data_IF_282137065065
#
_entry.id   IF_282137065065
#
_cell.length_a   1.000
_cell.length_b   1.000
_cell.length_c   1.000
_cell.angle_alpha   90.00
_cell.angle_beta   90.00
_cell.angle_gamma   90.00
#
_symmetry.space_group_name_H-M   'P 1'
#
loop_
_entity.id
_entity.type
_entity.pdbx_description
1 polymer ?
#
# COMPACT_ATOMS: atom_id res chain seq x y z
N UNK A 1 29.83 2.53 -75.93
CA UNK A 1 28.92 2.84 -76.17
C UNK A 1 28.06 2.21 -74.97
N UNK A 2 27.36 3.71 -74.61
CA UNK A 2 25.93 3.97 -74.55
C UNK A 2 25.16 2.77 -73.69
N UNK A 3 24.51 3.25 -72.91
CA UNK A 3 23.42 4.00 -72.92
C UNK A 3 23.10 4.68 -71.09
N UNK A 4 22.90 5.01 -70.30
CA UNK A 4 21.80 5.41 -69.58
C UNK A 4 20.29 5.31 -70.00
N UNK A 5 19.44 4.75 -68.62
CA UNK A 5 18.56 5.46 -68.17
C UNK A 5 17.29 4.86 -67.99
N UNK A 6 16.63 5.31 -66.73
CA UNK A 6 15.06 5.33 -66.48
C UNK A 6 13.99 3.89 -66.43
N UNK A 7 14.03 3.82 -64.77
CA UNK A 7 12.54 4.41 -63.85
C UNK A 7 11.27 3.59 -64.91
N UNK A 8 11.16 2.48 -64.10
CA UNK A 8 9.36 2.79 -63.87
C UNK A 8 9.21 2.11 -62.47
N UNK A 9 8.40 3.27 -61.08
CA UNK A 9 7.05 3.12 -60.14
C UNK A 9 6.72 1.70 -59.92
N UNK A 10 6.49 1.41 -58.72
CA UNK A 10 5.61 1.12 -58.55
C UNK A 10 5.44 1.08 -56.37
N UNK A 11 5.24 2.66 -55.66
CA UNK A 11 4.91 2.89 -54.85
C UNK A 11 4.42 1.30 -54.25
N UNK A 12 4.54 1.00 -52.59
CA UNK A 12 3.85 0.15 -51.80
C UNK A 12 4.45 0.73 -50.44
N UNK A 13 4.39 1.41 -49.85
CA UNK A 13 4.64 2.24 -48.40
C UNK A 13 3.67 1.21 -47.62
N UNK A 14 5.06 0.47 -46.72
CA UNK A 14 4.78 -0.11 -46.15
C UNK A 14 4.71 0.44 -44.59
N UNK A 15 3.55 1.08 -43.82
CA UNK A 15 3.60 2.05 -42.56
C UNK A 15 4.45 0.80 -41.82
N UNK A 16 5.71 1.50 -41.08
CA UNK A 16 6.28 1.18 -40.47
C UNK A 16 4.99 1.59 -38.96
N UNK A 17 4.79 0.37 -37.63
CA UNK A 17 3.86 0.64 -36.83
C UNK A 17 5.14 1.21 -35.75
N UNK A 18 5.82 2.27 -35.24
CA UNK A 18 6.11 2.34 -33.98
C UNK A 18 4.68 2.51 -32.96
N UNK A 19 5.15 1.44 -32.00
CA UNK A 19 4.32 2.35 -30.77
C UNK A 19 4.42 4.12 -30.31
N UNK A 20 3.86 4.60 -30.52
CA UNK A 20 3.34 5.65 -30.02
C UNK A 20 3.69 6.16 -28.54
N UNK A 21 4.45 6.92 -27.88
CA UNK A 21 4.73 7.26 -26.69
C UNK A 21 3.06 7.91 -25.95
N UNK A 22 2.36 6.98 -25.27
CA UNK A 22 1.11 7.13 -24.58
C UNK A 22 1.58 8.71 -23.89
N UNK A 23 1.27 9.76 -24.48
CA UNK A 23 1.26 10.95 -23.80
C UNK A 23 0.77 10.61 -21.81
N UNK A 24 1.35 11.04 -20.80
CA UNK A 24 1.40 11.29 -19.22
C UNK A 24 -0.06 11.06 -19.50
N UNK A 25 -0.35 10.67 -18.76
CA UNK A 25 -1.79 10.62 -18.54
C UNK A 25 -1.91 11.69 -16.84
N UNK A 26 -1.00 12.50 -16.44
CA UNK A 26 -0.46 13.69 -15.62
C UNK A 26 -1.14 14.40 -16.10
N UNK A 27 -1.24 15.28 -17.22
CA UNK A 27 -1.83 16.43 -17.55
C UNK A 27 -3.40 16.75 -17.80
N UNK A 28 -4.22 15.72 -17.05
CA UNK A 28 -5.56 16.57 -17.50
C UNK A 28 -6.88 15.62 -16.76
N UNK A 29 -6.28 16.23 -15.40
CA UNK A 29 -7.82 16.39 -14.11
C UNK A 29 -7.18 17.54 -13.65
N UNK A 30 -7.94 18.78 -14.01
CA UNK A 30 -8.15 20.14 -13.38
C UNK A 30 -8.88 19.95 -12.40
N UNK A 31 -7.91 19.63 -10.84
CA UNK A 31 -9.30 19.49 -9.92
C UNK A 31 -9.94 19.86 -10.09
N UNK A 32 -11.52 19.79 -9.85
CA UNK A 32 -12.87 20.03 -9.91
C UNK A 32 -12.85 21.50 -9.41
N UNK A 33 -13.23 22.56 -9.70
CA UNK A 33 -13.22 23.20 -9.51
C UNK A 33 -13.77 23.79 -7.73
N UNK A 34 -12.75 24.08 -6.81
CA UNK A 34 -14.11 24.15 -5.37
C UNK A 34 -14.32 25.49 -5.96
N UNK A 35 -16.42 24.44 -5.92
CA UNK A 35 -17.48 25.48 -6.02
C UNK A 35 -18.58 24.73 -4.89
N UNK A 36 -18.82 25.33 -3.78
CA UNK A 36 -18.28 25.70 -2.80
C UNK A 36 -18.77 25.40 -1.42
N UNK A 37 -17.56 24.50 -1.00
CA UNK A 37 -18.51 24.11 0.71
C UNK A 37 -17.96 25.46 1.38
N UNK A 38 -16.88 26.71 0.98
CA UNK A 38 -16.66 27.55 1.51
C UNK A 38 -18.03 28.83 1.52
N UNK A 39 -18.89 28.57 0.57
CA UNK A 39 -19.87 29.06 0.59
C UNK A 39 -20.59 29.00 1.02
N UNK A 40 -20.99 27.59 1.54
CA UNK A 40 -22.15 26.67 2.12
C UNK A 40 -21.83 27.41 3.61
N UNK A 41 -20.39 27.35 3.93
CA UNK A 41 -20.03 27.46 5.38
C UNK A 41 -20.01 28.89 5.64
N UNK A 42 -19.75 30.23 4.64
CA UNK A 42 -19.93 30.99 4.78
C UNK A 42 -21.32 31.63 4.74
N UNK A 43 -22.27 31.19 4.35
CA UNK A 43 -23.50 31.58 4.53
C UNK A 43 -24.28 30.94 5.52
N UNK A 44 -23.68 29.77 5.98
CA UNK A 44 -23.83 29.16 7.26
C UNK A 44 -23.50 30.13 8.32
N UNK A 45 -22.10 30.21 8.19
CA UNK A 45 -22.01 31.33 9.16
C UNK A 45 -21.97 32.81 9.73
N UNK A 46 -22.32 33.11 8.52
CA UNK A 46 -23.47 34.59 8.35
C UNK A 46 -24.73 34.55 8.64
N UNK A 47 -25.32 32.97 9.07
CA UNK A 47 -26.36 33.50 9.51
C UNK A 47 -26.76 33.14 11.41
N UNK A 48 -27.32 34.39 11.13
CA UNK A 48 -26.94 35.22 13.10
C UNK A 48 -27.56 33.66 14.13
N UNK A 49 -28.63 33.11 13.30
CA UNK A 49 -28.28 31.53 14.70
C UNK A 49 -27.86 30.91 14.90
N UNK A 50 -27.10 30.62 13.23
CA UNK A 50 -26.13 29.58 12.93
C UNK A 50 -25.23 30.01 13.65
N UNK A 51 -24.14 31.23 13.50
CA UNK A 51 -23.09 31.74 14.46
C UNK A 51 -23.59 31.72 15.75
N UNK A 52 -24.68 31.94 16.51
CA UNK A 52 -24.59 32.19 17.77
C UNK A 52 -24.95 30.53 18.42
N UNK A 53 -25.27 29.57 17.77
CA UNK A 53 -25.19 28.08 17.81
C UNK A 53 -23.79 27.85 17.46
N UNK A 54 -22.87 27.89 16.88
CA UNK A 54 -21.48 27.81 16.61
C UNK A 54 -20.27 28.68 17.64
N UNK A 55 -21.07 29.33 18.35
CA UNK A 55 -20.05 30.13 19.32
C UNK A 55 -20.03 28.89 20.32
N UNK A 56 -18.77 27.98 20.03
CA UNK A 56 -18.53 27.18 20.88
C UNK A 56 -18.02 27.31 22.40
N UNK A 57 -17.68 28.83 22.44
CA UNK A 57 -17.33 29.65 23.51
C UNK A 57 -18.52 29.85 24.31
N UNK A 58 -19.20 29.91 24.14
CA UNK A 58 -20.78 30.63 24.40
C UNK A 58 -21.47 29.48 24.86
N UNK A 59 -21.36 28.25 24.08
CA UNK A 59 -21.86 27.10 24.37
C UNK A 59 -21.50 26.29 25.74
N UNK A 60 -19.58 26.04 25.46
CA UNK A 60 -18.75 25.44 27.04
C UNK A 60 -19.14 26.64 27.92
N UNK A 61 -19.26 28.39 27.55
CA UNK A 61 -19.47 28.88 29.12
C UNK A 61 -20.78 28.31 29.58
N UNK A 62 -21.62 27.99 28.95
CA UNK A 62 -23.07 28.02 29.49
C UNK A 62 -23.17 26.58 29.85
N UNK A 63 -22.71 25.61 29.45
CA UNK A 63 -22.68 24.38 30.00
C UNK A 63 -21.83 24.21 31.02
N UNK A 64 -20.80 25.03 31.40
CA UNK A 64 -20.02 25.03 32.80
C UNK A 64 -20.95 26.13 33.46
N UNK A 65 -21.56 27.26 33.20
CA UNK A 65 -22.78 27.97 34.36
C UNK A 65 -23.81 26.74 34.61
N UNK A 66 -23.88 25.91 34.34
CA UNK A 66 -25.23 25.09 34.54
C UNK A 66 -26.53 25.59 33.78
N UNK A 67 -26.57 26.11 32.48
CA UNK A 67 -27.64 26.97 32.20
C UNK A 67 -28.59 26.00 31.67
N UNK A 68 -30.10 25.40 32.19
CA UNK A 68 -31.02 24.91 32.02
C UNK A 68 -31.19 24.80 30.47
N UNK A 69 -31.26 25.93 29.67
CA UNK A 69 -31.55 25.65 28.39
C UNK A 69 -31.01 25.06 27.32
N UNK A 70 -29.77 25.63 27.91
CA UNK A 70 -28.38 24.86 27.21
C UNK A 70 -27.95 23.68 27.28
N UNK A 71 -28.30 23.18 28.92
CA UNK A 71 -27.98 22.03 28.81
C UNK A 71 -29.29 20.97 28.16
N UNK A 72 -30.54 21.43 28.32
CA UNK A 72 -31.63 20.55 27.74
C UNK A 72 -31.33 20.45 25.65
N UNK A 73 -30.81 21.46 25.21
CA UNK A 73 -30.65 21.50 24.06
C UNK A 73 -29.64 20.45 23.53
N UNK A 74 -28.70 20.53 24.24
CA UNK A 74 -27.83 19.51 24.05
C UNK A 74 -28.20 18.11 23.97
N UNK A 75 -29.06 17.80 25.75
CA UNK A 75 -29.87 16.95 25.63
C UNK A 75 -30.97 16.47 24.53
N UNK A 76 -31.30 17.14 24.02
CA UNK A 76 -32.18 17.22 22.59
C UNK A 76 -31.36 16.43 21.16
N UNK A 77 -30.15 17.17 21.35
CA UNK A 77 -29.41 16.33 20.55
C UNK A 77 -28.77 15.94 20.57
N UNK A 78 -28.38 14.86 21.65
CA UNK A 78 -27.79 13.58 22.09
C UNK A 78 -29.36 13.21 21.74
N UNK A 79 -30.33 12.86 21.88
CA UNK A 79 -31.53 11.92 22.12
C UNK A 79 -31.57 12.39 20.36
N UNK A 80 -31.41 13.21 19.12
CA UNK A 80 -31.62 13.22 18.28
C UNK A 80 -30.29 12.74 17.34
N UNK A 81 -29.27 12.18 18.30
CA UNK A 81 -28.50 11.52 17.47
C UNK A 81 -27.44 12.81 16.54
N UNK A 82 -27.43 13.84 17.07
CA UNK A 82 -26.40 14.39 16.21
C UNK A 82 -25.42 14.93 16.88
N UNK A 83 -25.54 14.45 18.20
CA UNK A 83 -24.42 14.53 19.36
C UNK A 83 -23.84 13.39 20.09
N UNK A 84 -22.92 12.73 19.77
CA UNK A 84 -22.47 11.79 20.70
C UNK A 84 -22.74 11.79 21.84
N UNK A 85 -23.45 11.15 23.14
CA UNK A 85 -23.42 11.38 24.35
C UNK A 85 -22.05 11.65 25.02
N UNK A 86 -21.88 12.24 25.89
CA UNK A 86 -20.58 12.66 26.48
C UNK A 86 -20.25 11.77 26.72
N UNK A 87 -19.02 11.23 26.72
CA UNK A 87 -18.09 10.03 27.25
C UNK A 87 -18.00 10.46 29.44
N UNK A 88 -18.07 8.91 29.25
CA UNK A 88 -18.11 9.20 30.85
C UNK A 88 -16.42 9.25 31.02
N UNK A 89 -15.68 9.49 32.38
CA UNK A 89 -14.84 9.40 32.72
C UNK A 89 -14.14 8.37 32.54
N UNK A 90 -15.03 7.18 32.87
CA UNK A 90 -14.26 5.98 32.46
C UNK A 90 -14.25 5.48 30.90
N UNK A 91 -15.11 6.39 30.43
CA UNK A 91 -14.85 5.87 28.19
C UNK A 91 -13.57 6.36 28.18
N UNK A 92 -13.87 7.78 28.72
CA UNK A 92 -12.33 8.90 28.26
C UNK A 92 -10.86 7.94 28.17
N UNK A 93 -10.82 7.50 29.91
CA UNK A 93 -10.04 6.69 29.84
C UNK A 93 -9.58 5.37 29.62
N UNK A 94 -10.67 4.94 28.81
CA UNK A 94 -10.40 3.50 28.69
C UNK A 94 -10.10 3.63 26.59
N UNK A 95 -10.92 4.65 26.42
CA UNK A 95 -10.07 5.30 25.05
C UNK A 95 -8.89 5.77 24.82
N UNK A 96 -8.66 6.83 26.01
CA UNK A 96 -6.72 7.02 26.46
C UNK A 96 -5.87 5.89 26.10
N UNK A 97 -6.07 5.02 26.91
CA UNK A 97 -5.75 3.51 27.36
C UNK A 97 -5.72 2.95 25.37
N UNK A 98 -6.87 2.78 24.86
CA UNK A 98 -6.59 2.14 23.93
C UNK A 98 -5.87 2.87 22.28
N UNK A 99 -5.80 3.90 22.73
CA UNK A 99 -5.24 5.12 21.59
C UNK A 99 -3.36 4.67 21.91
N UNK A 100 -3.40 4.96 23.27
CA UNK A 100 -1.81 4.55 23.90
C UNK A 100 -1.34 3.20 22.93
N UNK A 101 -2.21 2.69 23.70
CA UNK A 101 -1.71 0.92 22.79
C UNK A 101 -1.93 1.35 21.26
N UNK A 102 -2.57 2.05 20.75
CA UNK A 102 -2.76 1.62 19.17
C UNK A 102 -1.47 2.76 18.81
N UNK A 103 -0.87 3.58 19.47
CA UNK A 103 0.24 4.73 18.61
C UNK A 103 1.73 4.00 19.70
N UNK A 104 1.53 3.23 20.13
CA UNK A 104 2.54 2.34 20.33
C UNK A 104 4.31 2.86 19.51
N UNK A 105 4.73 2.97 19.80
CA UNK A 105 6.22 2.68 18.41
C UNK A 105 6.71 1.41 17.91
N UNK A 106 6.58 1.48 16.68
CA UNK A 106 6.71 0.35 15.97
C UNK A 106 8.18 -0.30 16.78
N UNK A 107 7.46 -1.67 16.46
CA UNK A 107 9.63 -2.38 16.66
C UNK A 107 10.02 -2.35 15.47
N UNK A 108 11.40 -2.23 15.83
CA UNK A 108 12.28 -2.19 14.80
C UNK A 108 12.43 -3.60 14.24
N UNK A 109 11.85 -3.87 12.63
CA UNK A 109 12.60 -4.85 11.71
C UNK A 109 13.74 -4.86 11.58
N UNK A 110 14.58 -6.36 11.09
CA UNK A 110 16.04 -6.30 10.75
C UNK A 110 15.99 -5.54 9.55
N UNK A 111 17.45 -5.33 9.32
CA UNK A 111 17.75 -4.71 8.06
C UNK A 111 18.13 -5.77 7.07
N UNK A 112 17.21 -4.90 5.64
CA UNK A 112 18.02 -5.47 5.01
C UNK A 112 19.53 -5.66 4.49
N UNK A 113 20.33 -7.24 4.34
CA UNK A 113 21.59 -6.89 3.97
C UNK A 113 21.95 -6.73 3.14
N UNK A 114 21.66 -6.00 1.72
CA UNK A 114 21.69 -5.67 0.99
C UNK A 114 22.07 -4.02 1.06
N UNK A 115 20.48 -3.30 0.90
CA UNK A 115 20.80 -1.77 1.27
C UNK A 115 20.55 -1.30 2.78
N UNK A 116 20.88 -1.96 3.60
CA UNK A 116 21.27 -1.85 4.94
C UNK A 116 19.24 -0.91 5.31
N UNK A 117 18.33 -1.03 4.99
CA UNK A 117 16.81 0.01 5.30
C UNK A 117 16.60 -1.30 5.48
N UNK A 118 15.30 -0.95 7.19
CA UNK A 118 14.28 -1.93 7.51
C UNK A 118 13.26 -2.81 6.76
N UNK A 119 13.44 -3.86 6.89
CA UNK A 119 12.63 -4.75 6.36
C UNK A 119 10.91 -4.26 5.95
N UNK A 120 10.32 -4.42 5.02
CA UNK A 120 8.84 -4.24 4.67
C UNK A 120 8.08 -4.72 5.88
N UNK A 121 7.12 -4.32 6.76
CA UNK A 121 6.44 -5.66 7.74
C UNK A 121 5.61 -6.40 6.45
N UNK A 122 4.67 -6.03 5.45
CA UNK A 122 4.10 -6.89 4.69
C UNK A 122 5.13 -8.26 3.65
N UNK A 123 4.45 -9.41 4.13
CA UNK A 123 5.35 -10.40 3.40
C UNK A 123 5.60 -10.19 2.15
N UNK A 124 4.56 -9.80 1.39
CA UNK A 124 4.99 -9.28 -0.45
C UNK A 124 5.84 -8.46 -0.94
N UNK A 125 6.70 -7.80 0.05
CA UNK A 125 7.86 -6.76 -0.09
C UNK A 125 8.59 -6.98 0.48
N UNK A 126 9.03 -8.53 0.53
CA UNK A 126 9.98 -9.13 1.37
C UNK A 126 10.68 -10.01 0.16
N UNK A 127 11.83 -11.11 0.35
CA UNK A 127 12.03 -12.01 -0.68
C UNK A 127 13.24 -13.05 0.43
N UNK A 128 12.74 -13.97 -0.04
CA UNK A 128 13.40 -15.01 1.13
C UNK A 128 14.36 -15.70 0.06
N UNK A 129 15.84 -16.25 0.09
CA UNK A 129 16.70 -16.57 -0.76
C UNK A 129 16.86 -18.10 -0.30
N UNK A 130 16.73 -18.96 -1.25
CA UNK A 130 16.46 -20.47 -0.45
C UNK A 130 18.26 -20.59 -0.98
N UNK A 131 18.93 -20.14 -1.51
CA UNK A 131 20.48 -20.34 -1.31
C UNK A 131 20.69 -20.39 0.27
N UNK A 132 20.44 -19.15 0.84
CA UNK A 132 21.67 -18.25 2.02
C UNK A 132 20.08 -18.03 3.43
N UNK A 133 19.04 -18.49 3.12
CA UNK A 133 18.12 -17.56 4.03
C UNK A 133 18.29 -16.62 4.35
N UNK A 134 18.57 -15.72 3.99
CA UNK A 134 18.65 -14.41 3.85
C UNK A 134 16.97 -13.71 3.50
N UNK A 135 16.50 -12.84 4.22
CA UNK A 135 15.38 -12.17 3.75
C UNK A 135 16.07 -10.67 3.13
N UNK A 136 15.58 -10.48 1.80
CA UNK A 136 15.91 -9.54 1.09
C UNK A 136 14.65 -8.55 1.29
N UNK A 137 14.73 -7.25 0.99
CA UNK A 137 13.23 -6.38 0.68
C UNK A 137 13.50 -6.87 -1.03
N UNK A 138 12.28 -6.86 -1.46
CA UNK A 138 11.86 -7.06 -2.98
C UNK A 138 12.43 -5.99 -4.05
N UNK A 139 11.91 -5.10 -3.94
CA UNK A 139 12.70 -3.90 -4.54
C UNK A 139 14.20 -4.04 -4.94
N UNK A 140 15.02 -4.87 -3.90
CA UNK A 140 16.63 -5.13 -4.18
C UNK A 140 16.44 -6.32 -4.95
N UNK A 141 15.91 -7.35 -4.83
CA UNK A 141 15.78 -8.33 -5.74
C UNK A 141 15.01 -8.22 -6.80
N UNK A 142 14.60 -6.93 -7.25
CA UNK A 142 13.97 -6.90 -8.04
C UNK A 142 15.02 -5.96 -9.31
N UNK A 143 15.62 -5.41 -8.39
CA UNK A 143 16.68 -4.35 -8.43
C UNK A 143 18.31 -5.19 -9.41
N UNK A 144 18.21 -6.14 -8.87
CA UNK A 144 19.33 -7.27 -9.08
C UNK A 144 19.35 -8.32 -10.48
N UNK A 145 17.34 -8.21 -10.64
CA UNK A 145 17.07 -8.73 -11.71
C UNK A 145 17.33 -8.20 -12.76
N UNK A 146 17.21 -6.62 -12.66
CA UNK A 146 16.63 -5.99 -13.91
C UNK A 146 18.66 -6.47 -14.72
N UNK A 147 19.84 -6.37 -13.60
CA UNK A 147 21.15 -5.74 -13.93
C UNK A 147 22.07 -7.55 -14.26
N UNK A 148 21.52 -8.19 -13.75
CA UNK A 148 22.05 -9.82 -14.00
C UNK A 148 21.02 -10.57 -14.71
N UNK A 149 22.19 -11.38 -15.65
CA UNK A 149 21.20 -12.53 -16.72
C UNK A 149 20.74 -13.52 -15.50
N UNK A 150 19.69 -13.67 -14.77
CA UNK A 150 18.68 -14.52 -13.99
C UNK A 150 18.89 -14.01 -12.40
N UNK A 151 18.42 -14.97 -11.68
CA UNK A 151 17.99 -14.76 -10.27
C UNK A 151 19.34 -14.86 -9.69
N UNK A 152 20.06 -14.26 -9.50
CA UNK A 152 21.45 -14.61 -8.69
C UNK A 152 21.43 -13.87 -7.21
N UNK A 153 21.58 -14.37 -6.59
CA UNK A 153 21.37 -14.16 -4.94
C UNK A 153 22.56 -13.04 -4.59
N UNK A 154 21.91 -12.23 -4.18
CA UNK A 154 23.23 -11.06 -4.33
C UNK A 154 24.06 -11.06 -2.41
N UNK A 155 23.85 -12.21 -2.01
CA UNK A 155 24.69 -12.74 -0.73
C UNK A 155 25.32 -13.71 -0.91
N UNK A 156 24.93 -14.72 -1.27
CA UNK A 156 25.91 -15.72 -1.67
C UNK A 156 26.57 -16.26 -3.35
N UNK A 157 25.70 -15.36 -3.85
CA UNK A 157 25.85 -15.56 -5.29
C UNK A 157 25.55 -16.56 -6.19
N UNK A 158 24.83 -17.80 -5.21
CA UNK A 158 24.41 -18.83 -6.32
C UNK A 158 23.12 -17.90 -7.17
N UNK A 159 23.06 -18.91 -8.10
CA UNK A 159 21.65 -18.54 -8.96
C UNK A 159 20.81 -19.64 -9.02
N UNK A 160 19.75 -19.23 -8.96
CA UNK A 160 18.02 -20.27 -8.44
C UNK A 160 17.69 -20.11 -10.21
N UNK A 161 17.27 -21.39 -10.46
CA UNK A 161 16.77 -22.06 -11.37
C UNK A 161 15.46 -22.69 -11.17
N UNK A 162 14.51 -23.14 -11.66
CA UNK A 162 13.50 -23.80 -11.73
C UNK A 162 13.89 -25.07 -11.63
N UNK A 163 15.01 -26.09 -12.22
CA UNK A 163 15.75 -27.19 -11.66
C UNK A 163 16.28 -27.33 -10.44
N UNK A 164 16.74 -26.44 -9.89
CA UNK A 164 17.43 -26.39 -8.51
C UNK A 164 16.52 -25.87 -7.27
N UNK A 165 15.75 -25.28 -7.44
CA UNK A 165 15.22 -24.83 -6.17
C UNK A 165 14.67 -25.58 -5.65
N UNK A 166 13.89 -26.79 -5.94
CA UNK A 166 13.57 -27.75 -5.09
C UNK A 166 14.45 -28.50 -3.88
N UNK A 167 15.58 -28.38 -4.68
CA UNK A 167 16.73 -29.04 -3.81
C UNK A 167 17.30 -27.88 -3.03
N UNK A 168 17.32 -26.99 -3.55
CA UNK A 168 17.75 -25.76 -2.22
C UNK A 168 16.86 -25.73 -1.15
N UNK A 169 15.21 -25.65 -1.32
CA UNK A 169 14.21 -25.67 -0.24
C UNK A 169 14.28 -26.90 0.46
N UNK A 170 14.60 -27.99 -0.06
CA UNK A 170 15.25 -28.96 1.37
C UNK A 170 16.35 -29.04 1.51
N UNK A 171 16.66 -28.41 1.39
CA UNK A 171 18.01 -28.55 1.99
C UNK A 171 18.41 -27.78 3.13
N UNK A 172 17.38 -26.64 3.05
CA UNK A 172 16.92 -25.52 4.61
C UNK A 172 16.02 -26.25 4.92
N UNK A 173 15.08 -26.88 4.75
CA UNK A 173 13.99 -27.92 5.59
C UNK A 173 14.98 -28.94 6.43
N UNK A 174 16.04 -29.44 6.09
CA UNK A 174 16.67 -30.20 7.06
C UNK A 174 17.76 -29.47 7.90
N UNK A 175 17.64 -28.31 8.05
CA UNK A 175 17.66 -27.42 8.92
C UNK A 175 17.22 -26.50 9.64
N UNK A 176 16.33 -27.24 9.60
CA UNK A 176 14.69 -26.43 10.36
C UNK A 176 14.61 -25.01 9.98
N UNK A 177 14.73 -24.29 8.42
CA UNK A 177 14.39 -23.48 8.25
C UNK A 177 12.52 -23.34 8.29
N UNK A 178 11.85 -22.58 9.04
CA UNK A 178 10.43 -22.50 9.11
C UNK A 178 9.82 -21.61 7.72
N UNK A 179 10.63 -20.97 7.21
CA UNK A 179 10.38 -20.01 5.45
C UNK A 179 10.34 -21.01 4.70
N UNK A 180 11.59 -22.17 4.59
CA UNK A 180 11.44 -22.87 3.47
C UNK A 180 10.10 -24.00 3.64
N UNK A 181 10.51 -24.66 5.02
CA UNK A 181 9.26 -25.27 4.85
C UNK A 181 8.26 -24.76 4.15
N UNK A 182 7.75 -23.69 5.02
CA UNK A 182 6.63 -23.35 4.20
C UNK A 182 6.38 -22.76 2.30
N UNK A 183 7.33 -22.58 2.08
CA UNK A 183 7.99 -22.52 0.49
C UNK A 183 7.49 -23.96 0.18
N UNK A 184 8.15 -24.75 0.70
CA UNK A 184 8.52 -26.33 0.22
C UNK A 184 6.73 -26.80 0.06
N UNK A 185 5.56 -26.71 1.13
CA UNK A 185 4.33 -27.01 1.25
C UNK A 185 3.64 -26.19 -0.25
N UNK A 186 4.17 -25.45 -0.21
CA UNK A 186 3.92 -23.95 -1.51
C UNK A 186 3.49 -25.29 -2.99
N UNK A 187 5.04 -25.06 -2.77
CA UNK A 187 5.35 -26.21 -3.92
C UNK A 187 4.58 -27.75 -4.24
N UNK A 188 4.86 -28.17 -3.06
CA UNK A 188 3.47 -29.67 -2.56
C UNK A 188 2.44 -28.81 -3.27
N UNK A 189 1.49 -28.02 -2.55
CA UNK A 189 0.28 -27.86 -2.88
C UNK A 189 0.11 -27.36 -4.37
N UNK A 190 0.80 -26.83 -4.76
CA UNK A 190 0.49 -26.21 -6.05
C UNK A 190 0.85 -27.19 -7.80
N UNK A 191 2.48 -27.89 -6.92
CA UNK A 191 3.07 -28.75 -8.24
C UNK A 191 4.04 -27.64 -9.29
N UNK A 192 4.40 -26.59 -8.56
CA UNK A 192 5.49 -25.99 -9.52
C UNK A 192 6.87 -26.79 -9.32
N UNK A 193 7.58 -26.16 -10.44
CA UNK A 193 8.95 -26.51 -10.57
C UNK A 193 9.25 -28.35 -10.67
N UNK A 194 8.56 -28.74 -11.45
CA UNK A 194 8.65 -30.05 -11.89
C UNK A 194 8.57 -31.41 -10.57
N UNK A 195 7.10 -30.73 -10.08
CA UNK A 195 6.73 -32.09 -8.59
C UNK A 195 4.96 -32.57 -9.27
N UNK A 196 5.17 -33.55 -8.99
CA UNK A 196 4.19 -34.03 -9.94
C UNK A 196 2.72 -34.03 -8.22
N UNK A 197 1.75 -33.29 -8.66
CA UNK A 197 0.58 -33.13 -7.30
C UNK A 197 -0.49 -34.59 -7.66
N UNK A 198 -0.56 -35.42 -6.91
CA UNK A 198 -1.69 -36.45 -6.68
C UNK A 198 -2.61 -36.17 -6.13
N UNK A 199 -3.79 -35.37 -7.15
CA UNK A 199 -4.88 -34.94 -5.91
C UNK A 199 -6.18 -36.47 -6.35
N UNK A 200 -5.90 -37.21 -5.72
CA UNK A 200 -6.97 -37.55 -5.02
C UNK A 200 -7.94 -36.63 -4.23
N UNK A 201 -9.06 -36.90 -5.70
CA UNK A 201 -10.50 -36.57 -5.03
C UNK A 201 -11.47 -37.10 -4.21
#
# INVERSE_FOLDING_TARGET
MARKNKNRRSKKGKASSTPNPSPSRAAQRKPPSAAPQDDLRARLEANPMIKAAWDLDRLLSGIEQGDPNIINTVNTFVKMGLVDKPLTTEEMAAQDKRDVELFKEYTPQDDCPVCLLPLPLRADHIQIKLCCGAIIRYGCHDAILDKKEGDICPICNVKTTTSNIVELTKKRVELNDTEAMTVLAHIYQQGTYGVTVNRKK
#
